data_IF_364913668666
#
_entry.id   IF_364913668666
#
_cell.length_a   1.000
_cell.length_b   1.000
_cell.length_c   1.000
_cell.angle_alpha   90.00
_cell.angle_beta   90.00
_cell.angle_gamma   90.00
#
_symmetry.space_group_name_H-M   'P 1'
#
loop_
_entity.id
_entity.type
_entity.pdbx_description
1 polymer ?
#
# COMPACT_ATOMS: atom_id res chain seq x y z
N UNK A 1 51.50 -19.74 -62.58
CA UNK A 1 50.50 -20.34 -62.83
C UNK A 1 50.08 -20.99 -61.75
N UNK A 2 49.12 -21.57 -61.45
CA UNK A 2 47.66 -20.98 -61.18
C UNK A 2 47.49 -20.74 -59.76
N UNK A 3 45.90 -20.49 -59.70
CA UNK A 3 45.13 -19.86 -58.80
C UNK A 3 44.69 -20.67 -57.61
N UNK A 4 44.15 -20.67 -56.53
CA UNK A 4 42.96 -21.50 -55.64
C UNK A 4 43.12 -20.36 -54.21
N UNK A 5 42.50 -19.24 -53.90
CA UNK A 5 41.50 -18.47 -53.90
C UNK A 5 40.35 -19.48 -52.91
N UNK A 6 40.07 -18.95 -51.37
CA UNK A 6 39.34 -19.20 -50.79
C UNK A 6 39.33 -17.70 -49.69
N UNK A 7 37.74 -17.04 -49.82
CA UNK A 7 37.21 -16.36 -49.51
C UNK A 7 37.29 -16.24 -48.10
N UNK A 8 37.74 -15.31 -46.81
CA UNK A 8 37.62 -14.81 -45.43
C UNK A 8 36.13 -13.67 -45.60
N UNK A 9 34.82 -14.42 -45.37
CA UNK A 9 34.03 -13.28 -45.00
C UNK A 9 34.69 -12.52 -43.25
N UNK A 10 34.34 -11.40 -43.43
CA UNK A 10 34.51 -10.38 -42.31
C UNK A 10 32.59 -10.69 -41.91
N UNK A 11 32.75 -10.70 -40.88
CA UNK A 11 31.37 -10.50 -40.27
C UNK A 11 31.70 -9.17 -39.63
N UNK A 12 31.06 -8.29 -39.48
CA UNK A 12 30.67 -7.12 -39.34
C UNK A 12 29.73 -7.19 -37.98
N UNK A 13 30.49 -7.13 -36.73
CA UNK A 13 29.59 -7.55 -35.80
C UNK A 13 28.83 -5.57 -35.28
N UNK A 14 27.52 -5.68 -35.59
CA UNK A 14 26.94 -4.73 -35.27
C UNK A 14 26.22 -4.41 -34.03
N UNK A 15 27.34 -3.74 -33.04
CA UNK A 15 26.86 -3.31 -31.62
C UNK A 15 25.93 -2.54 -31.76
N UNK A 16 24.55 -3.23 -31.68
CA UNK A 16 23.26 -2.20 -31.60
C UNK A 16 23.50 -2.01 -29.61
N UNK A 17 23.72 -1.04 -29.60
CA UNK A 17 23.51 -0.39 -28.04
C UNK A 17 21.53 -0.57 -27.94
N UNK A 18 21.93 -1.44 -27.16
CA UNK A 18 20.34 -1.65 -26.41
C UNK A 18 20.18 -0.40 -25.72
N UNK A 19 19.95 0.66 -26.09
CA UNK A 19 19.25 1.62 -25.18
C UNK A 19 17.99 1.13 -24.69
N UNK A 20 18.49 1.31 -23.14
CA UNK A 20 17.23 0.83 -22.03
C UNK A 20 16.07 1.53 -22.68
N UNK A 21 15.49 0.81 -22.65
CA UNK A 21 13.69 1.99 -22.79
C UNK A 21 13.73 2.38 -21.70
N UNK A 22 13.83 3.91 -21.52
CA UNK A 22 12.94 4.53 -20.84
C UNK A 22 11.31 3.77 -20.52
N UNK A 23 10.89 2.89 -19.36
CA UNK A 23 10.14 2.82 -19.07
C UNK A 23 8.92 3.45 -18.55
N UNK A 24 8.23 4.39 -19.62
CA UNK A 24 6.98 5.07 -19.02
C UNK A 24 6.50 4.41 -18.44
N UNK A 25 6.80 4.74 -16.99
CA UNK A 25 5.84 4.43 -15.86
C UNK A 25 4.63 5.55 -16.15
N UNK A 26 3.71 4.65 -16.91
CA UNK A 26 2.15 5.49 -16.78
C UNK A 26 1.94 5.74 -15.75
N UNK A 27 2.22 7.04 -14.66
CA UNK A 27 2.12 7.04 -13.92
C UNK A 27 0.76 7.45 -13.92
N UNK A 28 -0.54 7.01 -13.40
CA UNK A 28 -1.33 7.49 -13.46
C UNK A 28 -1.71 9.37 -12.83
N UNK A 29 -2.19 9.80 -13.64
CA UNK A 29 -2.50 11.43 -13.06
C UNK A 29 -3.20 11.26 -11.70
N UNK A 30 -2.79 12.11 -10.59
CA UNK A 30 -3.27 11.97 -9.10
C UNK A 30 -4.89 12.88 -9.75
N UNK A 31 -5.91 11.85 -8.97
CA UNK A 31 -7.01 12.12 -9.74
C UNK A 31 -7.82 13.30 -9.42
N UNK A 32 -7.99 14.19 -10.69
CA UNK A 32 -8.93 15.26 -10.23
C UNK A 32 -10.23 14.77 -10.46
N UNK A 33 -10.16 14.11 -9.41
CA UNK A 33 -11.45 13.38 -8.68
C UNK A 33 -12.32 12.64 -10.21
N UNK A 34 -12.03 11.93 -10.66
CA UNK A 34 -12.78 11.28 -11.73
C UNK A 34 -13.69 10.53 -11.10
N UNK A 35 -15.31 11.22 -10.92
CA UNK A 35 -16.13 10.47 -9.95
C UNK A 35 -16.37 8.77 -10.30
N UNK A 36 -17.07 7.83 -9.47
CA UNK A 36 -17.10 6.39 -9.77
C UNK A 36 -16.26 5.54 -9.19
N UNK A 37 -15.48 5.65 -8.13
CA UNK A 37 -14.48 4.66 -7.92
C UNK A 37 -14.37 4.98 -6.46
N UNK A 38 -13.96 3.50 -5.71
CA UNK A 38 -13.89 3.28 -4.29
C UNK A 38 -12.11 2.89 -4.73
N UNK A 39 -11.34 3.41 -3.70
CA UNK A 39 -10.41 2.99 -3.39
C UNK A 39 -9.86 2.27 -2.68
N UNK A 40 -8.81 1.34 -2.88
CA UNK A 40 -8.42 0.21 -1.87
C UNK A 40 -6.81 0.22 -1.78
N UNK A 41 -6.46 0.75 -1.12
CA UNK A 41 -4.96 0.11 -0.83
C UNK A 41 -4.80 -0.50 0.47
N UNK A 42 -3.55 -1.69 -0.04
CA UNK A 42 -3.32 -2.52 0.76
C UNK A 42 -1.80 -3.04 0.71
N UNK A 43 -1.04 -3.81 1.21
CA UNK A 43 0.60 -4.30 1.12
C UNK A 43 0.85 -5.74 0.78
N UNK A 44 1.27 -5.89 -0.35
CA UNK A 44 1.81 -7.56 -0.51
C UNK A 44 2.38 -8.22 0.52
N UNK A 45 3.17 -7.30 1.60
CA UNK A 45 3.45 -8.44 2.74
C UNK A 45 2.91 -8.85 3.55
N UNK A 46 2.88 -9.70 3.77
CA UNK A 46 1.84 -10.30 5.05
C UNK A 46 1.88 -9.51 6.15
N UNK A 47 0.77 -9.76 6.89
CA UNK A 47 0.57 -8.50 8.08
C UNK A 47 0.59 -9.72 9.21
N UNK A 48 0.65 -10.91 8.81
CA UNK A 48 0.25 -12.28 10.11
C UNK A 48 1.25 -13.45 9.18
N UNK A 49 1.18 -14.17 10.09
CA UNK A 49 1.47 -15.98 9.81
C UNK A 49 2.97 -15.68 9.23
N UNK A 50 3.82 -14.52 8.97
CA UNK A 50 5.42 -14.63 8.65
C UNK A 50 6.02 -13.77 9.44
N UNK A 51 6.73 -13.79 10.48
CA UNK A 51 7.50 -12.59 10.66
C UNK A 51 9.23 -12.61 10.05
N UNK A 52 8.97 -11.52 9.20
CA UNK A 52 10.02 -11.39 8.64
C UNK A 52 10.68 -9.90 9.33
N UNK A 53 12.08 -9.87 9.55
CA UNK A 53 12.87 -8.77 10.19
C UNK A 53 13.27 -7.98 8.82
N UNK A 54 12.29 -6.81 8.47
CA UNK A 54 12.99 -5.72 7.32
C UNK A 54 13.84 -4.77 7.97
N UNK A 55 13.87 -5.09 9.38
CA UNK A 55 14.65 -3.56 9.48
C UNK A 55 15.70 -3.57 8.95
N UNK A 56 16.75 -4.31 7.97
CA UNK A 56 18.40 -4.46 7.35
C UNK A 56 17.57 -4.77 5.88
N UNK A 57 16.40 -4.65 5.59
CA UNK A 57 16.08 -5.06 4.39
C UNK A 57 15.69 -3.98 3.52
N UNK A 58 16.16 -3.93 2.12
CA UNK A 58 15.71 -2.61 1.26
C UNK A 58 14.60 -2.53 0.73
N UNK A 59 13.73 -1.72 0.66
CA UNK A 59 12.68 -1.13 0.25
C UNK A 59 12.13 -1.72 -1.02
N UNK A 60 13.45 -1.37 -2.11
CA UNK A 60 13.45 -2.29 -3.43
C UNK A 60 13.41 -3.87 -3.30
N UNK A 61 13.48 -4.63 -2.45
CA UNK A 61 12.83 -5.92 -2.76
C UNK A 61 11.85 -6.30 -2.12
N UNK A 62 11.20 -5.64 -1.31
CA UNK A 62 9.51 -5.51 -0.61
C UNK A 62 9.03 -5.30 -2.28
N UNK A 63 9.31 -4.09 -2.76
CA UNK A 63 8.35 -3.60 -4.07
C UNK A 63 8.67 -4.04 -4.97
N UNK A 64 9.76 -4.63 -5.07
CA UNK A 64 9.92 -6.32 -6.67
C UNK A 64 8.63 -7.18 -6.49
N UNK A 65 8.80 -7.81 -5.21
CA UNK A 65 7.69 -9.08 -4.64
C UNK A 65 6.43 -8.46 -4.60
N UNK A 66 6.18 -6.90 -4.30
CA UNK A 66 4.65 -5.85 -4.60
C UNK A 66 4.69 -6.03 -6.17
N UNK A 67 5.61 -5.77 -6.87
CA UNK A 67 5.17 -5.57 -8.27
C UNK A 67 4.83 -6.57 -8.74
N UNK A 68 5.79 -7.79 -8.76
CA UNK A 68 5.24 -9.28 -9.07
C UNK A 68 4.04 -10.13 -8.97
N UNK A 69 3.53 -9.59 -7.50
CA UNK A 69 1.73 -10.23 -7.21
C UNK A 69 1.29 -9.23 -7.35
N UNK A 70 0.91 -8.17 -8.09
CA UNK A 70 0.34 -7.23 -8.74
C UNK A 70 0.21 -7.49 -9.84
N UNK A 71 0.69 -7.87 -10.50
CA UNK A 71 1.12 -8.21 -12.12
C UNK A 71 -0.15 -9.11 -12.63
N UNK A 72 -0.36 -10.27 -11.59
CA UNK A 72 -0.59 -11.71 -12.20
C UNK A 72 -1.66 -12.07 -10.89
N UNK A 73 -0.78 -11.96 -9.84
CA UNK A 73 -1.54 -12.55 -8.78
C UNK A 73 -3.12 -11.96 -8.12
N UNK A 74 -2.73 -10.37 -7.90
CA UNK A 74 -3.61 -9.97 -7.34
C UNK A 74 -5.13 -9.92 -8.11
N UNK A 75 -5.27 -10.22 -9.93
CA UNK A 75 -5.90 -10.31 -10.44
C UNK A 75 -6.72 -11.62 -10.23
N UNK A 76 -6.09 -12.95 -10.25
CA UNK A 76 -6.60 -14.10 -9.87
C UNK A 76 -7.54 -13.68 -8.88
N UNK A 77 -7.15 -13.45 -7.36
CA UNK A 77 -7.80 -12.90 -5.86
C UNK A 77 -8.64 -12.57 -6.55
N UNK A 78 -8.82 -11.45 -6.79
CA UNK A 78 -10.18 -10.47 -7.29
C UNK A 78 -10.91 -11.25 -8.02
N UNK A 79 -10.55 -11.98 -9.45
CA UNK A 79 -11.19 -12.66 -10.19
C UNK A 79 -12.21 -13.63 -8.93
N UNK A 80 -11.46 -14.76 -8.49
CA UNK A 80 -11.99 -15.33 -7.52
C UNK A 80 -13.58 -14.65 -6.92
N UNK A 81 -13.77 -13.46 -6.72
CA UNK A 81 -14.99 -12.71 -6.32
C UNK A 81 -15.72 -11.56 -7.11
N UNK A 82 -15.20 -12.49 -7.96
CA UNK A 82 -16.41 -11.78 -9.61
C UNK A 82 -15.66 -9.96 -9.77
N UNK A 83 -14.64 -9.55 -9.53
CA UNK A 83 -14.27 -8.27 -9.60
C UNK A 83 -12.90 -8.37 -10.19
N UNK A 84 -13.59 -8.18 -11.99
CA UNK A 84 -12.55 -8.26 -12.96
C UNK A 84 -12.59 -6.61 -13.61
N UNK A 85 -11.34 -6.37 -14.72
CA UNK A 85 -11.51 -5.20 -15.28
C UNK A 85 -10.49 -4.10 -14.34
N UNK A 86 -10.01 -4.25 -12.93
CA UNK A 86 -9.91 -3.08 -12.02
C UNK A 86 -8.22 -2.63 -12.29
N UNK A 87 -8.09 -1.12 -12.43
CA UNK A 87 -6.39 -0.53 -12.52
C UNK A 87 -6.06 -0.91 -11.16
N UNK A 88 -4.75 -1.47 -11.64
CA UNK A 88 -3.71 -1.63 -10.22
C UNK A 88 -2.92 -0.79 -10.27
N UNK A 89 -2.03 0.07 -9.40
CA UNK A 89 -0.23 0.54 -9.06
C UNK A 89 0.25 0.35 -8.05
N UNK A 90 1.52 -0.11 -8.20
CA UNK A 90 2.72 -0.22 -6.96
C UNK A 90 3.00 1.92 -6.46
N UNK A 91 2.46 2.06 -5.36
CA UNK A 91 2.48 3.49 -4.44
C UNK A 91 3.15 2.99 -3.00
N UNK A 92 4.05 4.15 -2.87
CA UNK A 92 4.57 4.08 -1.50
C UNK A 92 3.19 4.29 -0.57
N UNK A 93 3.30 3.21 0.40
CA UNK A 93 2.54 3.72 1.58
C UNK A 93 3.17 3.55 2.91
N UNK A 94 2.00 4.37 4.18
CA UNK A 94 2.88 4.33 4.86
C UNK A 94 2.04 3.97 6.25
N UNK A 95 2.44 3.44 8.01
CA UNK A 95 1.80 3.43 8.85
C UNK A 95 2.51 3.47 9.67
N UNK A 96 2.37 4.31 11.18
CA UNK A 96 3.25 4.02 12.23
C UNK A 96 4.69 4.69 11.88
N UNK A 97 4.81 5.30 11.05
CA UNK A 97 6.49 6.10 11.19
C UNK A 97 6.99 4.80 9.78
N UNK A 98 6.50 4.03 9.29
CA UNK A 98 7.09 3.03 8.33
C UNK A 98 6.49 3.35 6.98
N UNK A 99 7.52 3.49 6.13
CA UNK A 99 6.76 3.12 4.92
C UNK A 99 7.10 1.96 3.87
N UNK A 100 6.04 1.83 3.33
CA UNK A 100 5.73 -0.29 2.55
C UNK A 100 5.48 0.40 1.05
N UNK A 101 5.96 -0.34 0.28
CA UNK A 101 5.55 -0.56 -1.47
C UNK A 101 3.87 -1.04 -0.99
N UNK A 102 3.10 -0.11 -1.43
CA UNK A 102 1.38 -0.76 -1.74
C UNK A 102 1.38 -0.94 -2.18
N UNK A 103 -0.16 -1.48 -2.66
CA UNK A 103 -1.22 -1.60 -3.63
C UNK A 103 -1.88 -0.57 -4.09
N UNK A 104 -2.14 0.25 -5.12
CA UNK A 104 -3.21 1.11 -5.18
C UNK A 104 -4.32 0.03 -6.25
N UNK A 105 -5.55 -0.27 -5.58
CA UNK A 105 -6.48 -0.23 -6.53
C UNK A 105 -7.79 0.22 -6.65
N UNK A 106 -8.39 0.67 -7.93
CA UNK A 106 -9.52 0.97 -7.89
C UNK A 106 -10.67 0.68 -8.40
N UNK A 107 -11.98 0.36 -7.54
CA UNK A 107 -12.47 -0.49 -7.68
C UNK A 107 -14.00 0.06 -8.13
N UNK A 108 -15.11 -0.24 -8.85
CA UNK A 108 -16.38 0.20 -9.12
C UNK A 108 -17.28 0.90 -7.45
N UNK A 109 -17.57 1.52 -7.88
CA UNK A 109 -18.65 2.33 -7.07
C UNK A 109 -19.60 2.24 -5.98
N UNK A 110 -19.23 0.08 -6.23
CA UNK A 110 -20.35 -0.69 -5.07
C UNK A 110 -19.60 -1.20 -3.31
N UNK A 111 -19.99 -0.30 -2.53
CA UNK A 111 -19.37 -0.52 -1.53
C UNK A 111 -19.77 -2.75 -0.66
N UNK A 112 -20.69 -3.19 -1.23
CA UNK A 112 -20.68 -4.32 -1.30
C UNK A 112 -19.62 -5.20 -1.95
N UNK A 113 -19.32 -4.92 -2.75
CA UNK A 113 -18.59 -5.70 -3.96
C UNK A 113 -16.88 -5.17 -3.56
N UNK A 114 -16.74 -3.55 -3.43
CA UNK A 114 -15.01 -3.51 -2.72
C UNK A 114 -14.83 -4.04 -1.45
N UNK A 115 -15.82 -4.31 -0.81
CA UNK A 115 -15.62 -5.20 0.31
C UNK A 115 -15.24 -6.55 0.70
N UNK A 116 -15.99 -7.09 -0.34
CA UNK A 116 -15.90 -8.67 -1.07
C UNK A 116 -14.80 -8.39 -1.59
N UNK A 117 -13.99 -7.47 -2.42
CA UNK A 117 -12.43 -7.72 -3.03
C UNK A 117 -11.40 -7.33 -1.77
N UNK A 118 -11.96 -6.86 -0.57
CA UNK A 118 -10.94 -6.42 0.17
C UNK A 118 -10.70 -7.57 0.89
N UNK A 119 -11.39 -8.21 1.58
CA UNK A 119 -12.24 -9.35 2.48
C UNK A 119 -10.96 -10.30 1.51
N UNK A 120 -11.65 -10.47 0.59
CA UNK A 120 -10.62 -11.42 -0.64
C UNK A 120 -8.86 -11.13 -0.11
N UNK A 121 -8.55 -10.35 -0.41
CA UNK A 121 -6.95 -10.01 -0.45
C UNK A 121 -6.75 -9.83 0.79
N UNK A 122 -7.69 -9.81 1.87
CA UNK A 122 -7.00 -9.26 3.27
C UNK A 122 -6.94 -11.14 4.07
N UNK A 123 -7.30 -12.12 3.45
CA UNK A 123 -7.49 -13.61 3.78
C UNK A 123 -6.58 -14.23 3.18
N UNK A 124 -6.39 -13.39 1.55
CA UNK A 124 -5.19 -14.72 0.91
C UNK A 124 -3.94 -13.89 0.99
N UNK A 125 -3.69 -12.75 0.92
CA UNK A 125 -2.78 -12.08 1.62
C UNK A 125 -2.39 -11.53 3.08
N UNK A 126 -2.51 -12.42 3.70
CA UNK A 126 -2.59 -12.28 5.35
C UNK A 126 -2.44 -10.59 5.87
N UNK A 127 -3.35 -10.35 5.55
CA UNK A 127 -3.42 -8.89 5.59
C UNK A 127 -4.21 -8.70 7.24
N UNK A 128 -3.70 -7.97 8.27
CA UNK A 128 -4.51 -7.18 9.19
C UNK A 128 -5.57 -6.00 8.71
N UNK A 129 -5.67 -5.67 7.91
CA UNK A 129 -6.94 -4.61 7.49
C UNK A 129 -6.08 -4.47 5.98
N UNK A 130 -7.50 -4.00 5.35
CA UNK A 130 -7.47 -3.27 3.53
C UNK A 130 -8.34 -2.30 3.78
N UNK A 131 -7.47 -0.82 3.40
CA UNK A 131 -8.45 0.20 3.24
C UNK A 131 -9.32 0.62 2.35
N UNK A 132 -9.78 0.62 2.30
CA UNK A 132 -11.24 1.33 1.46
C UNK A 132 -11.12 2.86 1.67
N UNK A 133 -11.40 3.58 0.28
CA UNK A 133 -11.88 5.20 0.86
C UNK A 133 -12.39 5.71 -0.45
N UNK A 134 -13.89 5.88 -0.45
CA UNK A 134 -14.69 6.69 -1.22
C UNK A 134 -14.40 8.12 -1.04
N UNK A 135 -13.82 9.17 -2.29
CA UNK A 135 -13.69 10.48 -2.18
C UNK A 135 -14.59 11.14 -2.59
N UNK A 136 -16.01 10.24 -3.61
CA UNK A 136 -16.66 11.11 -3.67
C UNK A 136 -18.57 10.90 -3.21
N UNK A 137 -18.27 10.50 -1.61
CA UNK A 137 -19.71 9.74 -1.25
C UNK A 137 -20.90 10.91 -1.18
N UNK A 138 -21.65 10.03 -1.89
CA UNK A 138 -23.15 10.58 -2.20
C UNK A 138 -24.06 11.44 -1.29
N UNK A 139 -23.96 10.82 0.46
CA UNK A 139 -24.42 11.43 1.33
C UNK A 139 -23.50 12.41 2.21
N UNK A 140 -22.17 12.39 1.74
CA UNK A 140 -21.08 13.17 2.23
C UNK A 140 -20.28 11.94 3.78
N UNK A 141 -19.18 12.37 3.79
CA UNK A 141 -18.54 11.60 4.18
C UNK A 141 -17.45 11.43 5.64
N UNK A 142 -17.73 10.41 6.15
CA UNK A 142 -17.44 10.82 7.77
C UNK A 142 -15.81 11.08 8.40
N UNK A 143 -14.95 10.86 7.19
CA UNK A 143 -13.63 10.74 7.35
C UNK A 143 -12.94 11.99 6.74
N UNK A 144 -12.10 12.50 7.62
CA UNK A 144 -11.86 14.07 7.34
C UNK A 144 -10.25 13.57 6.10
N UNK A 145 -9.96 13.81 5.23
CA UNK A 145 -8.79 14.08 4.40
C UNK A 145 -8.19 15.07 4.16
N UNK A 146 -6.56 14.76 3.61
CA UNK A 146 -5.73 15.86 3.16
C UNK A 146 -5.22 15.27 2.17
N UNK A 147 -4.26 15.91 0.80
CA UNK A 147 -3.68 15.83 -0.15
C UNK A 147 -2.84 16.40 -0.04
N UNK A 148 -1.36 15.87 0.06
CA UNK A 148 0.12 16.55 0.23
C UNK A 148 0.39 16.07 -1.52
N UNK A 149 0.47 17.25 -2.22
CA UNK A 149 0.80 16.79 -3.58
C UNK A 149 2.54 17.77 -3.92
N UNK A 150 3.36 16.83 -4.52
CA UNK A 150 4.51 16.99 -4.79
C UNK A 150 5.15 17.59 -5.99
N UNK A 151 5.94 18.15 -6.91
CA UNK A 151 6.45 18.55 -8.09
C UNK A 151 6.21 17.23 -9.10
N UNK A 152 5.97 17.28 -10.56
CA UNK A 152 5.45 16.00 -11.13
C UNK A 152 6.95 15.62 -11.21
N UNK A 153 6.46 13.96 -11.35
CA UNK A 153 7.40 12.64 -10.92
C UNK A 153 9.14 13.10 -10.21
N UNK A 154 8.17 13.39 -9.12
CA UNK A 154 9.18 13.89 -7.49
C UNK A 154 8.77 12.59 -6.34
N UNK A 155 7.61 12.15 -6.79
CA UNK A 155 7.41 11.48 -5.50
C UNK A 155 7.60 9.90 -5.89
N UNK A 156 8.97 9.61 -4.70
CA UNK A 156 9.36 7.98 -4.83
C UNK A 156 9.12 8.02 -3.31
N UNK A 157 9.84 6.86 -3.00
CA UNK A 157 9.55 6.02 -1.62
C UNK A 157 10.17 6.88 -0.58
N UNK A 158 11.67 7.28 -0.96
CA UNK A 158 12.28 8.01 -0.08
C UNK A 158 11.68 9.64 0.16
N UNK A 159 11.53 9.79 -1.04
CA UNK A 159 10.87 11.22 -1.14
C UNK A 159 9.19 11.13 -0.03
N UNK A 160 8.69 10.32 0.04
CA UNK A 160 7.60 9.46 0.56
C UNK A 160 7.84 9.27 2.81
N UNK A 161 8.89 8.78 2.83
CA UNK A 161 9.26 8.49 3.81
C UNK A 161 9.62 9.86 4.63
N UNK A 162 10.81 10.44 4.03
CA UNK A 162 11.04 11.52 4.46
C UNK A 162 9.70 12.57 4.97
N UNK A 163 9.00 12.47 3.81
CA UNK A 163 7.96 14.04 3.93
C UNK A 163 7.14 13.20 5.27
N UNK A 164 6.96 11.80 5.54
CA UNK A 164 5.57 10.99 6.61
C UNK A 164 6.90 11.04 7.57
N UNK A 165 7.28 11.17 7.73
CA UNK A 165 8.74 11.52 9.34
C UNK A 165 8.33 12.99 9.53
N UNK A 166 8.47 13.24 8.40
CA UNK A 166 8.90 14.85 8.65
C UNK A 166 7.47 15.52 9.43
N UNK A 167 6.06 14.96 8.62
CA UNK A 167 4.92 15.72 9.24
C UNK A 167 4.56 14.59 10.61
N UNK A 168 5.16 13.50 11.07
CA UNK A 168 4.97 13.14 12.42
C UNK A 168 5.85 13.69 13.37
N UNK A 169 6.85 14.61 12.88
CA UNK A 169 7.59 15.26 14.05
C UNK A 169 7.16 16.89 14.02
N UNK A 170 6.24 17.09 12.96
CA UNK A 170 5.53 18.62 13.23
C UNK A 170 3.93 18.38 14.08
N UNK A 171 3.33 17.21 14.21
CA UNK A 171 2.18 16.35 15.25
C UNK A 171 2.28 14.97 14.99
N UNK A 172 2.69 14.14 16.26
CA UNK A 172 2.23 12.48 16.27
C UNK A 172 1.18 12.18 15.47
N UNK A 173 0.38 13.07 15.67
CA UNK A 173 -1.02 12.71 14.82
C UNK A 173 -0.69 12.10 13.56
N UNK A 174 -0.02 13.39 12.58
CA UNK A 174 0.32 12.84 11.37
C UNK A 174 0.75 11.58 10.93
N UNK A 175 1.57 10.97 12.05
CA UNK A 175 2.41 9.62 12.20
C UNK A 175 1.44 8.17 11.75
N UNK A 176 0.31 8.39 11.37
CA UNK A 176 -1.00 7.18 11.49
C UNK A 176 -1.22 6.32 10.46
N UNK A 177 -0.67 7.23 9.47
CA UNK A 177 -0.49 6.58 8.21
C UNK A 177 -0.97 7.53 7.02
N UNK A 178 -0.46 7.15 5.62
CA UNK A 178 -0.96 7.35 4.34
C UNK A 178 -0.60 6.68 2.97
N UNK A 179 -1.66 6.98 2.54
CA UNK A 179 -1.12 6.57 1.02
C UNK A 179 -0.86 7.26 -0.33
N UNK A 180 -0.08 6.59 -1.42
CA UNK A 180 0.48 7.32 -2.33
C UNK A 180 -0.62 7.37 -3.67
N UNK A 181 -0.38 8.00 -4.64
CA UNK A 181 -0.99 7.58 -5.78
C UNK A 181 -0.34 8.96 -6.82
N UNK A 182 0.55 8.24 -7.85
CA UNK A 182 1.07 9.54 -8.77
C UNK A 182 2.20 10.21 -7.68
N UNK A 183 2.35 11.86 -7.93
CA UNK A 183 2.69 12.29 -6.80
C UNK A 183 1.93 13.15 -5.80
N UNK A 184 1.12 12.30 -5.55
CA UNK A 184 0.44 12.42 -3.98
C UNK A 184 0.32 11.63 -2.98
N UNK A 185 0.66 12.62 -1.96
CA UNK A 185 0.05 11.53 -0.47
C UNK A 185 -1.20 12.40 0.26
N UNK A 186 -2.10 10.68 0.05
CA UNK A 186 -3.17 10.94 1.09
C UNK A 186 -3.43 10.62 2.58
N UNK A 187 -3.74 11.67 3.15
CA UNK A 187 -3.87 11.30 4.93
C UNK A 187 -5.13 11.62 5.19
N UNK A 188 -5.61 10.16 6.40
CA UNK A 188 -7.11 10.72 6.39
C UNK A 188 -7.27 10.37 8.01
N UNK A 189 -8.06 10.95 8.84
CA UNK A 189 -8.42 10.99 9.54
C UNK A 189 -9.26 9.76 10.12
N UNK A 190 -8.80 8.60 10.20
CA UNK A 190 -9.94 7.43 10.16
C UNK A 190 -10.50 7.33 11.46
N UNK A 191 -11.59 7.61 12.16
CA UNK A 191 -11.54 6.97 13.39
C UNK A 191 -11.85 5.65 13.52
N UNK A 192 -12.23 5.77 15.14
CA UNK A 192 -12.66 4.50 15.45
C UNK A 192 -14.23 3.82 15.56
N UNK A 193 -14.30 3.00 15.90
CA UNK A 193 -16.16 2.15 16.35
C UNK A 193 -17.08 3.64 16.80
N UNK A 194 -16.11 4.56 17.71
CA UNK A 194 -16.98 5.49 18.06
C UNK A 194 -16.73 6.51 17.57
N UNK A 195 -16.36 6.90 16.29
CA UNK A 195 -16.36 8.13 15.81
C UNK A 195 -14.70 8.98 16.17
N UNK A 196 -13.63 8.37 17.17
CA UNK A 196 -12.45 8.78 17.81
C UNK A 196 -11.63 9.12 16.88
N UNK A 197 -11.21 10.17 16.53
CA UNK A 197 -9.73 9.49 15.17
C UNK A 197 -8.65 9.29 15.70
N UNK A 198 -8.06 8.26 15.45
CA UNK A 198 -7.21 7.12 15.50
C UNK A 198 -5.53 8.35 15.83
N UNK A 199 -5.72 9.76 14.69
CA UNK A 199 -4.55 10.47 15.66
C UNK A 199 -4.67 11.69 16.40
N UNK A 200 -5.91 11.23 17.20
CA UNK A 200 -6.25 12.25 18.33
C UNK A 200 -6.24 13.49 17.84
N UNK A 201 -6.13 14.26 16.58
CA UNK A 201 -7.06 15.13 16.18
C UNK A 201 -8.08 15.59 15.60
N UNK A 202 -8.85 16.79 15.91
CA UNK A 202 -9.92 16.88 15.40
C UNK A 202 -9.58 17.05 14.00
N UNK A 203 -10.93 17.06 12.90
CA UNK A 203 -10.71 16.97 11.86
C UNK A 203 -9.87 18.81 11.54
N UNK A 204 -10.08 19.46 11.56
CA UNK A 204 -9.41 21.02 11.19
C UNK A 204 -8.07 21.24 12.32
N UNK A 205 -7.79 20.46 12.96
CA UNK A 205 -6.50 20.53 13.72
C UNK A 205 -5.64 19.47 12.71
N UNK A 206 -6.52 18.61 12.07
CA UNK A 206 -5.42 17.29 11.31
C UNK A 206 -5.19 17.84 9.87
N UNK A 207 -6.23 18.95 9.75
CA UNK A 207 -5.41 19.58 8.26
C UNK A 207 -4.84 20.87 8.32
N UNK A 208 -4.73 21.37 9.26
CA UNK A 208 -3.80 22.39 9.33
C UNK A 208 -2.61 22.08 10.01
N UNK A 209 -2.27 20.94 10.62
CA UNK A 209 -1.26 20.14 10.80
C UNK A 209 -0.60 20.07 9.83
N UNK A 210 -1.47 18.88 8.71
CA UNK A 210 -1.09 18.78 7.46
C UNK A 210 -0.54 19.80 6.59
N UNK A 211 -0.98 21.25 6.74
CA UNK A 211 -1.11 22.65 6.08
C UNK A 211 0.63 22.67 6.55
N UNK A 212 0.85 22.71 8.10
CA UNK A 212 2.27 23.00 8.38
C UNK A 212 2.98 22.42 8.42
N UNK A 213 2.73 20.62 8.16
CA UNK A 213 3.88 19.77 7.76
C UNK A 213 4.51 19.53 6.07
N UNK A 214 3.60 19.77 5.33
CA UNK A 214 3.85 20.49 4.08
C UNK A 214 4.78 22.25 4.00
N UNK A 215 4.04 22.39 4.41
CA UNK A 215 4.90 24.25 4.10
C UNK A 215 6.30 24.10 4.99
N UNK A 216 6.44 23.41 5.61
CA UNK A 216 7.82 23.68 6.41
C UNK A 216 8.78 22.51 6.12
N UNK A 217 8.23 21.70 4.96
CA UNK A 217 9.40 20.72 4.40
C UNK A 217 10.27 20.91 3.78
N UNK A 218 11.07 21.02 4.02
CA UNK A 218 12.60 21.88 2.85
C UNK A 218 13.02 20.60 1.75
N UNK A 219 13.12 19.73 2.19
CA UNK A 219 13.72 19.13 1.01
C UNK A 219 13.23 18.99 -0.46
N UNK A 220 11.72 19.05 -0.18
CA UNK A 220 11.24 19.20 -1.90
C UNK A 220 10.06 20.24 -1.78
N UNK A 221 9.68 21.39 -2.53
CA UNK A 221 7.83 22.17 -2.13
C UNK A 221 7.35 20.56 -2.17
N UNK A 222 6.60 21.17 -1.10
CA UNK A 222 5.30 20.51 -0.87
C UNK A 222 4.25 21.20 -0.71
N UNK A 223 3.15 20.83 -0.93
CA UNK A 223 1.55 21.57 -1.18
C UNK A 223 0.76 20.96 -0.50
N UNK A 224 -0.03 21.15 0.51
CA UNK A 224 -1.63 21.05 0.66
C UNK A 224 -2.70 21.54 -0.44
N UNK A 225 -2.44 20.72 -0.98
CA UNK A 225 -3.49 21.15 -2.30
C UNK A 225 -5.05 20.75 -2.52
N UNK A 226 -5.67 19.97 -1.55
CA UNK A 226 -6.52 19.35 -1.37
C UNK A 226 -7.08 18.77 0.03
N UNK A 227 -8.33 19.47 0.45
CA UNK A 227 -8.78 18.69 2.09
C UNK A 227 -10.23 18.34 1.67
N UNK A 228 -10.97 17.51 2.48
CA UNK A 228 -11.97 17.58 2.55
C UNK A 228 -12.61 16.36 3.01
N UNK A 229 -13.98 15.75 3.00
CA UNK A 229 -14.18 14.47 3.64
C UNK A 229 -14.66 13.24 2.64
N UNK A 230 -14.47 12.07 3.04
CA UNK A 230 -14.43 10.69 2.22
C UNK A 230 -15.13 10.08 3.00
N UNK A 231 -15.64 8.80 2.19
CA UNK A 231 -16.33 7.63 3.40
C UNK A 231 -14.89 6.54 3.41
N UNK A 232 -14.01 5.94 4.71
CA UNK A 232 -13.19 5.38 4.60
C UNK A 232 -13.52 4.23 6.04
N UNK A 233 -12.90 3.28 5.56
CA UNK A 233 -13.10 2.28 6.57
C UNK A 233 -11.68 0.92 6.58
N UNK A 234 -11.62 0.40 7.22
CA UNK A 234 -10.88 -1.09 7.60
C UNK A 234 -11.58 -2.12 7.01
N UNK A 235 -11.29 -2.93 6.14
CA UNK A 235 -11.79 -4.40 5.83
C UNK A 235 -10.85 -5.24 7.05
N UNK A 236 -11.30 -5.37 8.10
CA UNK A 236 -10.09 -6.23 8.93
C UNK A 236 -10.26 -7.62 9.61
N UNK A 237 -9.20 -8.08 10.22
CA UNK A 237 -9.57 -9.45 10.84
C UNK A 237 -8.35 -9.46 12.03
N UNK A 238 -8.83 -9.75 13.38
CA UNK A 238 -8.38 -10.03 14.70
C UNK A 238 -8.15 -11.58 14.55
N UNK A 239 -6.69 -11.39 13.70
CA UNK A 239 -5.81 -12.54 13.86
C UNK A 239 -5.83 -13.41 15.41
N UNK A 240 -5.53 -12.61 16.29
CA UNK A 240 -5.40 -13.56 17.19
C UNK A 240 -6.73 -13.96 18.12
N UNK A 241 -7.85 -13.47 17.85
CA UNK A 241 -9.39 -13.79 18.21
C UNK A 241 -9.87 -14.46 17.31
N UNK A 242 -9.65 -14.56 16.29
CA UNK A 242 -10.37 -15.07 14.92
C UNK A 242 -8.85 -15.76 13.60
N UNK A 243 -7.90 -16.72 14.61
CA UNK A 243 -7.35 -16.94 13.72
C UNK A 243 -7.20 -17.84 12.22
N UNK A 244 -8.43 -18.09 12.08
CA UNK A 244 -8.75 -18.59 10.55
C UNK A 244 -9.57 -17.52 9.20
N UNK A 245 -9.45 -16.11 9.97
CA UNK A 245 -9.77 -15.06 9.10
C UNK A 245 -11.09 -14.93 9.16
N UNK A 246 -12.08 -15.23 10.05
CA UNK A 246 -13.49 -15.57 10.22
C UNK A 246 -14.20 -14.30 9.86
N UNK A 247 -13.41 -13.09 10.56
CA UNK A 247 -14.26 -11.28 9.61
C UNK A 247 -14.20 -11.14 8.48
N UNK A 248 -12.77 -11.93 7.92
CA UNK A 248 -13.26 -11.46 6.28
C UNK A 248 -14.14 -12.75 5.62
N UNK A 249 -14.00 -14.38 6.17
CA UNK A 249 -15.16 -15.50 5.79
C UNK A 249 -16.29 -14.82 5.51
N UNK A 250 -16.76 -14.13 6.49
CA UNK A 250 -18.49 -13.42 7.00
C UNK A 250 -18.07 -12.47 5.86
N UNK A 251 -17.67 -11.58 5.60
CA UNK A 251 -17.37 -10.37 5.02
C UNK A 251 -17.29 -10.91 3.14
N UNK A 252 -17.19 -11.60 2.66
CA UNK A 252 -17.00 -12.73 1.68
C UNK A 252 -18.37 -13.00 1.11
N UNK A 253 -19.14 -13.88 2.05
CA UNK A 253 -20.32 -14.10 2.20
C UNK A 253 -20.69 -14.78 0.85
N UNK A 254 -19.28 -15.64 0.86
CA UNK A 254 -19.30 -16.69 -0.47
C UNK A 254 -19.68 -18.22 0.08
N UNK A 255 -19.63 -19.33 -0.64
CA UNK A 255 -19.77 -20.26 -0.64
C UNK A 255 -18.41 -21.66 -0.24
N UNK A 256 -18.71 -22.65 0.11
CA UNK A 256 -17.12 -23.44 0.12
C UNK A 256 -16.84 -23.93 -0.76
N UNK A 257 -17.22 -23.68 -1.97
CA UNK A 257 -16.97 -24.10 -3.57
C UNK A 257 -15.70 -22.69 -3.25
N UNK A 258 -16.20 -21.10 -2.85
CA UNK A 258 -15.74 -20.41 -3.71
C UNK A 258 -14.39 -19.97 -2.05
N UNK A 259 -14.60 -20.75 -0.94
CA UNK A 259 -13.66 -20.35 0.31
C UNK A 259 -12.47 -21.70 -0.20
N UNK A 260 -12.97 -22.99 -0.83
CA UNK A 260 -11.84 -24.14 -1.44
C UNK A 260 -10.92 -23.33 -2.00
N UNK A 261 -11.10 -22.23 -3.35
CA UNK A 261 -11.04 -21.54 -4.14
C UNK A 261 -9.50 -20.56 -3.56
N UNK A 262 -10.05 -19.61 -2.99
CA UNK A 262 -9.35 -18.83 -2.36
C UNK A 262 -8.15 -19.02 -1.04
N UNK A 263 -8.55 -20.32 -0.66
CA UNK A 263 -7.89 -21.22 0.37
C UNK A 263 -6.59 -21.53 -0.66
N UNK A 264 -6.94 -21.89 -1.64
CA UNK A 264 -5.68 -22.52 -2.77
C UNK A 264 -5.09 -20.90 -2.99
N UNK A 265 -5.51 -20.06 -3.51
CA UNK A 265 -4.87 -18.86 -3.77
C UNK A 265 -3.98 -18.50 -2.31
N UNK A 266 -4.31 -18.42 -0.89
CA UNK A 266 -3.72 -18.48 0.12
C UNK A 266 -2.45 -19.23 -0.18
N UNK A 267 -2.62 -20.46 0.03
CA UNK A 267 -1.53 -21.41 -0.44
C UNK A 267 -0.54 -21.29 -1.41
N UNK A 268 -1.27 -20.77 -2.43
CA UNK A 268 -0.10 -20.40 -3.42
C UNK A 268 0.54 -18.84 -3.10
N UNK A 269 0.10 -17.84 -2.38
CA UNK A 269 0.59 -16.91 -1.98
C UNK A 269 1.72 -16.98 -0.97
N UNK A 270 1.12 -18.28 0.34
CA UNK A 270 2.29 -18.68 1.19
C UNK A 270 3.76 -18.82 0.40
N UNK A 271 3.29 -19.50 -0.70
CA UNK A 271 4.67 -20.27 -1.58
C UNK A 271 5.36 -19.25 -2.08
N UNK A 272 4.66 -18.45 -2.83
CA UNK A 272 5.23 -17.11 -3.62
C UNK A 272 6.40 -16.21 -2.71
N UNK A 273 5.66 -16.08 -1.02
CA UNK A 273 6.13 -15.37 0.03
C UNK A 273 7.73 -16.01 0.70
N UNK A 274 7.82 -17.50 0.37
CA UNK A 274 8.89 -18.62 1.12
C UNK A 274 9.79 -18.47 0.04
N UNK A 275 9.30 -18.93 -1.45
CA UNK A 275 10.37 -18.46 -2.64
C UNK A 275 11.25 -16.86 -2.24
N UNK A 276 9.99 -15.82 -2.36
CA UNK A 276 10.71 -14.41 -1.64
C UNK A 276 11.82 -13.92 -0.94
N UNK A 277 11.33 -15.19 0.19
CA UNK A 277 12.37 -15.23 1.31
C UNK A 277 13.55 -15.28 0.84
N UNK A 278 13.55 -16.93 0.46
CA UNK A 278 15.05 -17.25 0.08
C UNK A 278 15.57 -16.61 -1.00
N UNK A 279 14.78 -16.04 -2.25
CA UNK A 279 15.07 -14.94 -3.36
C UNK A 279 16.20 -13.64 -2.75
N UNK A 280 15.52 -13.50 -1.72
CA UNK A 280 16.30 -11.82 -0.91
C UNK A 280 17.21 -12.22 0.04
N UNK A 281 17.08 -13.50 0.63
CA UNK A 281 17.26 -13.48 2.11
C UNK A 281 16.86 -13.31 3.14
N UNK A 282 15.92 -12.88 2.83
CA UNK A 282 15.46 -12.28 4.17
C UNK A 282 15.06 -13.18 5.59
N UNK A 283 15.28 -12.95 6.83
CA UNK A 283 15.58 -13.13 7.89
C UNK A 283 13.96 -13.54 9.00
N UNK A 284 13.74 -14.47 8.72
CA UNK A 284 12.50 -14.94 9.39
C UNK A 284 12.71 -14.88 10.77
N UNK A 285 12.02 -13.93 11.60
CA UNK A 285 12.33 -13.77 12.98
C UNK A 285 11.68 -14.52 13.66
N UNK A 286 12.30 -15.46 14.94
CA UNK A 286 10.77 -15.92 15.86
C UNK A 286 9.91 -15.54 16.56
N UNK A 287 8.66 -15.72 16.29
CA UNK A 287 7.32 -15.32 16.73
C UNK A 287 7.71 -14.83 18.45
N UNK A 288 7.03 -13.47 18.03
CA UNK A 288 6.76 -12.44 19.11
C UNK A 288 5.54 -12.55 18.82
N UNK A 289 4.41 -12.91 19.13
CA UNK A 289 3.07 -12.10 19.43
C UNK A 289 3.01 -10.74 20.06
N UNK A 290 1.99 -9.97 19.90
CA UNK A 290 1.39 -9.76 18.68
C UNK A 290 1.75 -8.27 18.47
N UNK A 291 1.22 -7.37 17.43
CA UNK A 291 0.72 -6.50 16.67
C UNK A 291 -0.67 -5.97 16.56
N UNK A 292 -1.36 -5.57 17.65
CA UNK A 292 -2.84 -5.82 17.16
C UNK A 292 -3.57 -5.61 16.20
N UNK A 293 -4.79 -5.61 16.29
CA UNK A 293 -5.44 -5.00 14.82
C UNK A 293 -5.48 -3.56 15.18
N UNK A 294 -5.31 -2.68 14.44
CA UNK A 294 -5.89 -1.19 14.04
C UNK A 294 -6.94 -0.64 14.82
N UNK A 295 -8.19 -1.62 14.92
CA UNK A 295 -9.50 -1.02 14.98
C UNK A 295 -9.59 -1.70 16.27
N UNK A 296 -9.12 -2.45 17.36
CA UNK A 296 -8.92 -2.42 18.63
C UNK A 296 -7.84 -2.60 19.74
N UNK A 297 -7.06 -1.54 19.25
CA UNK A 297 -6.15 -0.70 20.28
C UNK A 297 -5.22 -1.10 20.84
N UNK A 298 -4.50 0.21 20.09
CA UNK A 298 -2.82 0.29 20.72
C UNK A 298 -2.81 1.67 20.48
N UNK A 299 -2.84 2.82 20.47
CA UNK A 299 -2.80 4.35 20.63
C UNK A 299 -2.33 4.24 21.97
N UNK A 300 -2.21 4.29 22.77
CA UNK A 300 -1.71 4.63 24.17
C UNK A 300 -0.38 4.06 25.00
N UNK A 301 0.13 3.43 24.03
CA UNK A 301 1.14 3.10 24.47
C UNK A 301 2.97 3.55 24.27
N UNK A 302 3.31 4.51 23.14
CA UNK A 302 4.35 4.94 22.91
C UNK A 302 5.24 6.30 23.76
N UNK A 303 5.40 5.77 24.79
CA UNK A 303 6.28 7.04 25.46
C UNK A 303 7.40 7.18 24.39
N UNK A 304 7.00 8.00 23.83
CA UNK A 304 7.99 8.41 22.99
C UNK A 304 9.38 9.17 24.13
N UNK A 305 10.56 8.42 23.74
CA UNK A 305 11.49 8.81 24.73
C UNK A 305 12.38 10.03 24.61
N UNK A 306 12.24 10.47 25.81
CA UNK A 306 12.85 12.08 26.41
C UNK A 306 14.14 11.98 25.35
N UNK A 307 14.16 13.26 24.35
CA UNK A 307 15.51 13.40 23.96
C UNK A 307 15.88 13.96 25.14
N UNK A 308 16.95 13.98 25.45
CA UNK A 308 18.09 14.48 26.39
C UNK A 308 18.65 15.54 25.92
N UNK A 309 18.28 16.59 26.94
CA UNK A 309 18.82 18.00 26.42
C UNK A 309 20.78 17.60 27.13
N UNK A 310 21.32 18.25 26.13
CA UNK A 310 22.55 18.93 26.22
C UNK A 310 23.23 19.87 24.88
#
# INVERSE_FOLDING_TARGET
MPRLSRTFAWVLLSLALIACSDDERASLSPPTYAPDFIQMSYEAMPGVGFMVDYTDDPYAERAAFTAELRADFVKDVLAAVNVDDVATEDAPGGYQNDTNPSIQTRLPEAWPDATRAAAAIGVVMLQWSVLLADFTPKEGGATRFGVVTFPDGRLDEALAADFFTHAANVDAGLGGGFFAFGDAMYFLNIGDSQGAPFSGLDDDAFVAKLGEAAGSFAAVPAELTQSGQCDARFVDNDWNALPEGDSYWEALGIDEAGKAELAALQDEYRSLFQQAVTKYGWDMAPDPMPKTSPSRGFWGGYRFGRAASR
#
